data_IF_939849857564
#
_entry.id   IF_939849857564
#
_cell.length_a   1.000
_cell.length_b   1.000
_cell.length_c   1.000
_cell.angle_alpha   90.00
_cell.angle_beta   90.00
_cell.angle_gamma   90.00
#
_symmetry.space_group_name_H-M   'P 1'
#
loop_
_entity.id
_entity.type
_entity.pdbx_description
1 polymer ?
#
# COMPACT_ATOMS: atom_id res chain seq x y z
N UNK A 1 45.87 -3.07 -9.14
CA UNK A 1 45.17 -2.54 -8.07
C UNK A 1 43.87 -2.37 -8.09
N UNK A 2 42.93 -2.93 -7.28
CA UNK A 2 41.39 -2.66 -7.80
C UNK A 2 41.14 -1.21 -7.98
N UNK A 3 40.67 -0.59 -7.86
CA UNK A 3 40.14 0.87 -8.22
C UNK A 3 38.75 0.80 -7.45
N UNK A 4 38.26 0.00 -7.14
CA UNK A 4 37.23 -0.18 -6.48
C UNK A 4 37.36 -0.76 -4.52
N UNK A 5 38.08 -0.68 -4.14
CA UNK A 5 39.11 -1.01 -2.92
C UNK A 5 39.95 -0.02 -2.54
N UNK A 6 39.92 1.00 -1.15
CA UNK A 6 37.83 1.01 -0.86
C UNK A 6 37.24 1.63 -2.24
N UNK A 7 35.82 1.54 -1.90
CA UNK A 7 35.08 1.95 -2.79
C UNK A 7 34.78 3.52 -3.02
N UNK A 8 35.07 3.80 -4.24
CA UNK A 8 35.27 5.79 -4.58
C UNK A 8 33.60 6.14 -4.52
N UNK A 9 32.51 4.97 -5.08
CA UNK A 9 31.50 5.24 -5.68
C UNK A 9 30.23 5.92 -4.17
N UNK A 10 30.91 5.65 -3.23
CA UNK A 10 29.86 6.16 -1.86
C UNK A 10 28.53 4.87 -1.42
N UNK A 11 27.84 5.26 -0.41
CA UNK A 11 26.87 4.31 0.01
C UNK A 11 25.43 3.72 -0.93
N UNK A 12 25.16 2.90 -1.01
CA UNK A 12 24.39 2.75 -2.21
C UNK A 12 24.28 2.63 -3.85
N UNK A 13 25.73 2.72 -3.91
CA UNK A 13 26.45 2.24 -5.14
C UNK A 13 27.13 0.95 -5.41
N UNK A 14 26.84 0.18 -6.67
CA UNK A 14 27.68 -0.54 -6.98
C UNK A 14 28.97 0.22 -7.58
N UNK A 15 30.16 -0.68 -6.84
CA UNK A 15 31.49 -0.08 -7.96
C UNK A 15 31.69 -1.31 -9.06
N UNK A 16 32.11 -1.18 -10.62
CA UNK A 16 32.51 -2.29 -11.28
C UNK A 16 34.27 -1.77 -11.92
N UNK A 17 35.21 -2.04 -12.12
CA UNK A 17 36.67 -1.98 -12.50
C UNK A 17 35.99 -1.90 -14.20
N UNK A 18 36.84 -0.61 -14.87
CA UNK A 18 36.46 -1.02 -16.52
C UNK A 18 37.71 -0.37 -16.93
N UNK A 19 39.29 -1.05 -16.76
CA UNK A 19 40.54 -0.92 -16.34
C UNK A 19 40.78 -0.60 -15.50
N UNK A 20 41.40 0.53 -15.54
CA UNK A 20 42.15 1.22 -14.16
C UNK A 20 41.48 2.22 -13.66
N UNK A 21 39.83 1.81 -14.07
CA UNK A 21 39.03 3.08 -13.66
C UNK A 21 37.49 2.79 -12.64
N UNK A 22 37.10 3.63 -12.05
CA UNK A 22 36.03 2.95 -11.06
C UNK A 22 34.99 3.56 -11.89
N UNK A 23 34.18 2.54 -12.14
CA UNK A 23 32.71 3.13 -12.70
C UNK A 23 31.59 2.80 -12.10
N UNK A 24 31.01 3.90 -11.53
CA UNK A 24 29.87 4.06 -9.90
C UNK A 24 28.63 3.71 -10.86
N UNK A 25 27.31 2.97 -10.15
CA UNK A 25 26.47 3.31 -10.58
C UNK A 25 25.39 2.76 -9.55
N UNK A 26 24.28 3.50 -9.08
CA UNK A 26 23.48 3.61 -8.17
C UNK A 26 22.87 2.03 -8.00
N UNK A 27 23.02 1.25 -7.14
CA UNK A 27 21.89 -0.34 -6.43
C UNK A 27 20.80 -0.12 -7.37
N UNK A 28 19.93 -1.08 -7.30
CA UNK A 28 18.60 -1.51 -8.06
C UNK A 28 17.60 -0.65 -6.68
N UNK A 29 17.01 0.32 -7.31
CA UNK A 29 16.15 0.97 -6.62
C UNK A 29 16.47 2.43 -5.85
N UNK A 30 18.05 2.56 -6.30
CA UNK A 30 18.37 3.73 -5.25
C UNK A 30 18.59 4.58 -6.95
N UNK A 31 18.31 5.89 -6.72
CA UNK A 31 18.33 7.37 -7.40
C UNK A 31 18.88 8.15 -7.11
N UNK A 32 19.48 8.68 -8.63
CA UNK A 32 20.18 10.08 -8.08
C UNK A 32 21.76 9.41 -9.25
N UNK A 33 22.99 9.96 -8.49
CA UNK A 33 24.29 10.13 -8.94
C UNK A 33 25.21 9.83 -8.34
N UNK A 34 25.97 8.46 -8.21
CA UNK A 34 27.45 8.38 -7.07
C UNK A 34 27.72 9.41 -7.37
N UNK A 35 28.74 9.89 -5.80
CA UNK A 35 28.39 8.85 -4.49
C UNK A 35 27.03 9.05 -3.48
N UNK A 36 26.33 10.21 -4.76
CA UNK A 36 24.84 10.66 -3.78
C UNK A 36 23.81 9.87 -4.03
N UNK A 37 24.00 8.78 -4.48
CA UNK A 37 22.26 7.22 -4.37
C UNK A 37 21.79 7.28 -2.87
N UNK A 38 20.44 8.05 -3.35
CA UNK A 38 19.61 7.83 -2.33
C UNK A 38 18.11 6.95 -2.60
N UNK A 39 17.05 6.40 -2.07
CA UNK A 39 16.35 5.66 -2.18
C UNK A 39 15.19 6.52 -2.83
N UNK A 40 14.60 6.28 -3.36
CA UNK A 40 13.21 6.83 -3.93
C UNK A 40 12.73 7.55 -3.11
N UNK A 41 12.58 7.83 -1.91
CA UNK A 41 11.79 8.12 -1.08
C UNK A 41 12.17 8.01 0.56
N UNK A 42 12.24 8.92 1.33
CA UNK A 42 12.27 8.45 2.83
C UNK A 42 11.08 9.25 3.54
N UNK A 43 10.14 9.97 3.18
CA UNK A 43 9.09 10.47 3.74
C UNK A 43 7.77 10.16 2.71
N UNK A 44 6.87 10.02 2.88
CA UNK A 44 5.26 10.55 2.01
C UNK A 44 5.47 11.61 1.19
N UNK A 45 5.96 13.43 1.98
CA UNK A 45 6.13 14.01 0.75
C UNK A 45 6.79 13.99 -0.03
N UNK A 46 7.85 12.97 -0.44
CA UNK A 46 8.54 12.49 -1.65
C UNK A 46 7.80 12.14 -2.78
N UNK A 47 6.73 11.49 -2.30
CA UNK A 47 5.67 10.36 -3.17
C UNK A 47 4.51 11.23 -3.81
N UNK A 48 4.50 11.09 -4.94
CA UNK A 48 3.17 11.63 -5.78
C UNK A 48 2.38 11.34 -5.04
N UNK A 49 0.96 12.44 -4.94
CA UNK A 49 0.13 12.66 -4.02
C UNK A 49 -0.76 11.03 -3.49
N UNK A 50 -0.66 10.05 -4.58
CA UNK A 50 -1.45 9.23 -3.91
C UNK A 50 -0.68 7.69 -4.00
N UNK A 51 0.55 7.70 -3.45
CA UNK A 51 1.64 6.96 -3.15
C UNK A 51 2.31 7.08 -1.77
N UNK A 52 2.41 6.28 -1.04
CA UNK A 52 3.12 6.32 0.14
C UNK A 52 4.18 5.82 0.42
N UNK A 53 5.71 6.38 1.23
CA UNK A 53 6.98 5.87 1.30
C UNK A 53 6.91 4.60 1.76
N UNK A 54 6.76 3.33 1.15
CA UNK A 54 7.11 1.90 2.28
C UNK A 54 8.35 1.44 1.75
N UNK A 55 9.15 1.35 2.50
CA UNK A 55 10.40 0.67 2.64
C UNK A 55 11.19 1.57 1.17
N UNK A 56 11.60 2.65 1.51
CA UNK A 56 12.00 3.66 0.69
C UNK A 56 11.87 3.49 -0.54
N UNK A 57 10.70 3.32 -0.98
CA UNK A 57 10.26 3.32 -1.93
C UNK A 57 8.17 4.00 -2.13
N UNK A 58 8.16 4.37 -3.03
CA UNK A 58 6.84 5.14 -3.36
C UNK A 58 5.46 4.11 -4.00
N UNK A 59 4.60 3.79 -3.04
CA UNK A 59 3.75 2.34 -3.37
C UNK A 59 2.45 2.85 -3.29
N UNK A 60 1.66 2.13 -3.51
CA UNK A 60 -0.19 2.38 -3.26
C UNK A 60 -0.04 1.90 -2.47
N UNK A 61 -0.69 2.93 -1.13
CA UNK A 61 -1.01 2.91 0.33
C UNK A 61 -2.19 2.03 0.46
N UNK A 62 -2.55 1.15 -0.30
CA UNK A 62 -3.85 -0.01 -0.33
C UNK A 62 -3.27 -1.13 -0.90
N UNK A 63 -1.92 -1.56 -1.33
CA UNK A 63 -1.90 -2.78 -1.76
C UNK A 63 -0.61 -3.53 -0.82
N UNK A 64 -1.15 -3.91 -0.15
CA UNK A 64 -1.63 -5.56 -0.50
C UNK A 64 -3.17 -5.35 0.17
N UNK A 65 -3.77 -4.85 1.28
CA UNK A 65 -5.12 -4.04 1.41
C UNK A 65 -4.87 -4.15 3.05
N UNK A 66 -4.63 -2.59 3.49
CA UNK A 66 -4.71 -2.76 4.43
C UNK A 66 -5.86 -2.49 5.46
N UNK A 67 -7.09 -2.32 4.68
CA UNK A 67 -8.77 -2.72 5.12
C UNK A 67 -9.10 -3.32 5.29
N UNK A 68 -8.55 -4.81 5.44
CA UNK A 68 -9.26 -6.06 5.53
C UNK A 68 -9.93 -6.39 4.51
N UNK A 69 -10.75 -7.31 4.79
CA UNK A 69 -12.06 -8.07 4.19
C UNK A 69 -12.82 -7.77 3.68
N UNK A 70 -13.65 -7.72 2.96
CA UNK A 70 -15.04 -7.15 2.91
C UNK A 70 -15.15 -5.15 3.13
N UNK A 71 -13.96 -4.94 2.56
CA UNK A 71 -13.76 -3.43 2.78
C UNK A 71 -12.99 -2.71 1.21
N UNK A 72 -13.56 -1.13 1.16
CA UNK A 72 -12.56 -0.58 0.08
C UNK A 72 -11.58 -0.08 0.65
N UNK A 73 -10.98 -0.25 -0.18
CA UNK A 73 -9.40 0.89 -0.22
C UNK A 73 -9.20 1.90 -0.77
N UNK A 74 -9.25 3.59 -0.47
CA UNK A 74 -8.69 4.36 -1.48
C UNK A 74 -7.57 5.39 -0.97
N UNK A 75 -6.65 5.41 -1.70
CA UNK A 75 -5.46 6.46 -1.37
C UNK A 75 -6.36 7.68 -1.18
N UNK A 76 -6.03 8.39 -0.10
CA UNK A 76 -6.76 9.84 -0.15
C UNK A 76 -5.25 10.51 0.51
N UNK A 77 -4.69 11.03 -0.37
CA UNK A 77 -2.96 11.81 -0.35
C UNK A 77 -1.84 10.48 -0.02
N UNK A 78 -0.92 10.83 0.44
CA UNK A 78 -0.24 9.28 0.91
C UNK A 78 -0.42 8.50 1.85
N UNK A 79 -2.38 8.20 2.47
CA UNK A 79 -2.33 8.09 3.34
C UNK A 79 -3.94 6.89 2.73
N UNK A 80 -3.79 5.38 3.30
CA UNK A 80 -5.16 4.16 3.28
C UNK A 80 -6.12 4.84 3.44
N UNK A 81 -7.59 5.43 3.15
CA UNK A 81 -8.83 5.41 3.89
C UNK A 81 -9.17 4.34 3.61
N UNK A 82 -9.94 3.74 4.47
CA UNK A 82 -10.85 2.77 4.37
C UNK A 82 -12.18 2.52 4.49
N UNK A 83 -13.34 1.71 4.02
CA UNK A 83 -14.97 1.76 4.17
C UNK A 83 -15.10 0.23 3.67
N UNK A 84 -16.02 -0.03 4.53
CA UNK A 84 -16.91 -1.00 4.52
C UNK A 84 -17.31 -1.07 2.81
N UNK A 85 -17.48 -2.17 2.64
CA UNK A 85 -18.05 -2.34 0.94
C UNK A 85 -19.72 -1.98 1.05
N UNK A 86 -20.81 -2.11 0.18
CA UNK A 86 -22.16 -1.73 0.43
C UNK A 86 -22.61 -3.45 1.03
N UNK A 87 -23.53 -3.12 1.75
CA UNK A 87 -23.82 -4.44 2.53
C UNK A 87 -22.95 -4.63 3.59
N UNK A 88 -22.13 -4.19 4.08
CA UNK A 88 -21.10 -4.42 5.05
C UNK A 88 -21.05 -3.25 6.12
N UNK A 89 -21.07 -3.66 7.31
CA UNK A 89 -21.32 -2.93 8.87
C UNK A 89 -20.35 -3.12 9.69
N UNK A 90 -20.02 -2.27 10.71
CA UNK A 90 -19.06 -2.40 11.47
C UNK A 90 -17.75 -0.94 11.16
N UNK A 91 -16.81 -1.14 11.11
CA UNK A 91 -15.56 -0.09 11.63
C UNK A 91 -14.20 -1.01 10.65
N UNK A 92 -13.57 -1.02 9.39
CA UNK A 92 -12.52 -1.23 8.87
C UNK A 92 -11.47 -1.30 10.11
N UNK A 93 -10.47 -2.53 10.25
CA UNK A 93 -11.09 -3.60 9.69
C UNK A 93 -11.74 -4.44 9.64
N UNK A 94 -12.23 -4.12 10.44
CA UNK A 94 -13.60 -5.40 10.76
C UNK A 94 -15.17 -4.96 10.23
N UNK A 95 -15.08 -5.32 9.04
CA UNK A 95 -16.62 -5.29 7.77
C UNK A 95 -17.01 -6.42 7.87
N UNK A 96 -18.03 -6.62 8.60
CA UNK A 96 -19.10 -8.00 9.07
C UNK A 96 -20.34 -7.40 8.26
N UNK A 97 -20.98 -8.74 7.79
CA UNK A 97 -22.22 -8.47 7.15
C UNK A 97 -23.18 -7.65 8.00
N UNK A 98 -24.06 -7.31 7.61
CA UNK A 98 -25.33 -6.98 8.22
C UNK A 98 -26.03 -8.23 9.10
N UNK A 99 -25.97 -8.93 8.44
CA UNK A 99 -27.26 -10.53 9.37
C UNK A 99 -26.33 -11.57 8.12
N UNK A 100 -26.38 -13.06 9.46
CA UNK A 100 -26.16 -14.39 8.47
C UNK A 100 -27.32 -15.12 8.56
N UNK A 101 -28.18 -14.59 9.30
CA UNK A 101 -29.51 -15.40 9.50
C UNK A 101 -30.54 -14.39 9.93
N UNK A 102 -31.83 -15.05 9.97
CA UNK A 102 -33.05 -13.84 10.29
C UNK A 102 -33.18 -13.36 11.74
N UNK A 103 -32.26 -14.20 12.47
CA UNK A 103 -32.27 -13.54 14.13
C UNK A 103 -31.62 -12.65 14.07
N UNK A 104 -30.85 -12.13 13.21
CA UNK A 104 -29.77 -10.66 13.69
C UNK A 104 -30.43 -9.77 13.61
N UNK A 105 -31.89 -10.01 12.34
CA UNK A 105 -32.63 -8.97 12.00
C UNK A 105 -33.77 -8.51 12.98
N UNK A 106 -33.99 -7.20 12.77
CA UNK A 106 -34.94 -6.60 13.86
C UNK A 106 -36.20 -6.76 13.38
N UNK A 107 -37.22 -7.03 13.94
CA UNK A 107 -38.68 -7.19 13.43
C UNK A 107 -39.59 -8.10 12.78
N UNK A 108 -40.39 -7.35 12.06
CA UNK A 108 -40.07 -8.32 10.41
C UNK A 108 -39.46 -8.51 9.50
N UNK A 109 -38.02 -7.90 9.19
CA UNK A 109 -36.79 -8.50 8.43
C UNK A 109 -36.40 -9.26 8.62
N UNK A 110 -36.35 -10.00 7.08
CA UNK A 110 -35.72 -11.45 7.05
C UNK A 110 -34.10 -11.13 6.78
N UNK A 111 -33.37 -11.80 7.13
CA UNK A 111 -32.48 -12.00 6.39
C UNK A 111 -31.86 -12.47 4.23
N UNK A 112 -31.76 -11.50 3.73
CA UNK A 112 -31.61 -11.86 2.47
C UNK A 112 -30.57 -11.39 1.53
N UNK A 113 -29.11 -12.02 1.15
CA UNK A 113 -28.37 -11.43 0.58
C UNK A 113 -27.33 -10.73 1.83
N UNK A 114 -27.40 -11.43 2.50
CA UNK A 114 -26.53 -10.64 3.53
C UNK A 114 -27.38 -9.16 4.39
N UNK A 115 -27.99 -8.76 3.97
CA UNK A 115 -29.18 -7.98 4.42
C UNK A 115 -30.43 -7.99 4.83
N UNK A 116 -30.59 -7.28 5.84
CA UNK A 116 -32.00 -6.93 6.48
C UNK A 116 -33.06 -5.90 5.81
N UNK A 117 -33.90 -7.57 5.15
CA UNK A 117 -34.96 -6.43 4.33
C UNK A 117 -36.31 -7.06 4.53
N UNK A 118 -37.64 -6.18 4.48
CA UNK A 118 -38.30 -6.33 4.44
C UNK A 118 -39.13 -7.56 3.13
N UNK A 119 -39.28 -8.39 3.49
CA UNK A 119 -39.53 -9.93 2.75
C UNK A 119 -41.14 -9.19 2.21
N UNK A 120 -42.00 -8.73 2.71
CA UNK A 120 -43.39 -8.08 2.27
C UNK A 120 -42.91 -6.72 1.59
N UNK A 121 -42.27 -6.39 1.08
CA UNK A 121 -42.26 -5.60 0.46
C UNK A 121 -41.08 -5.62 -0.96
N UNK A 122 -41.34 -6.52 -2.27
CA UNK A 122 -41.40 -6.43 -3.50
C UNK A 122 -40.58 -4.95 -4.20
N UNK A 123 -39.08 -5.17 -3.83
CA UNK A 123 -38.22 -4.31 -4.79
C UNK A 123 -38.58 -4.11 -5.98
#
# INVERSE_FOLDING_TARGET
KDPCIPSPCGPNANCRAIGNTPACSCLPSYVGRPPNCRPECTNNAECPGHLACQNEKCKDPCIPSPCGPNANCRAIGNTPACSCLPSYVGRPPNCRPECTNNAECPGHLACQNEKCKDPCIPS
#
